data_IF_798012932248
#
_entry.id   IF_798012932248
#
_cell.length_a   1.000
_cell.length_b   1.000
_cell.length_c   1.000
_cell.angle_alpha   90.00
_cell.angle_beta   90.00
_cell.angle_gamma   90.00
#
_symmetry.space_group_name_H-M   'P 1'
#
loop_
_entity.id
_entity.type
_entity.pdbx_description
1 polymer ?
#
# COMPACT_ATOMS: atom_id res chain seq x y z
N UNK A 1 -9.49 9.37 1.33
CA UNK A 1 -10.21 8.55 0.95
C UNK A 1 -10.64 7.10 1.93
N UNK A 2 -9.94 7.17 3.29
CA UNK A 2 -9.97 6.62 4.30
C UNK A 2 -11.15 7.23 4.98
N UNK A 3 -11.42 8.74 5.32
CA UNK A 3 -12.56 9.33 6.63
C UNK A 3 -14.10 9.15 5.72
N UNK A 4 -13.98 8.97 4.20
CA UNK A 4 -15.02 9.17 3.46
C UNK A 4 -15.38 7.94 2.47
N UNK A 5 -14.34 6.48 2.45
CA UNK A 5 -14.50 5.74 2.06
C UNK A 5 -13.52 4.35 2.58
N UNK A 6 -13.43 3.25 1.47
CA UNK A 6 -12.83 2.27 1.69
C UNK A 6 -11.54 1.73 2.12
N UNK A 7 -10.36 3.03 2.19
CA UNK A 7 -9.04 3.11 2.65
C UNK A 7 -8.92 2.53 3.81
N UNK A 8 -8.03 1.45 4.21
CA UNK A 8 -7.95 1.07 5.67
C UNK A 8 -6.76 0.91 5.90
N UNK A 9 -5.72 0.90 5.02
CA UNK A 9 -4.03 1.35 5.37
C UNK A 9 -3.07 1.93 4.54
N UNK A 10 -2.38 2.59 4.91
CA UNK A 10 -1.46 3.14 4.48
C UNK A 10 -0.04 2.68 4.04
N UNK A 11 1.15 3.30 3.49
CA UNK A 11 2.47 2.70 3.50
C UNK A 11 3.59 3.93 3.54
N UNK A 12 4.12 4.60 4.47
CA UNK A 12 4.51 6.07 4.95
C UNK A 12 6.24 5.46 4.00
N UNK A 13 6.29 6.70 2.98
CA UNK A 13 7.87 6.89 2.41
C UNK A 13 8.77 7.96 3.65
N UNK A 14 9.49 7.62 4.65
CA UNK A 14 9.97 8.13 5.79
C UNK A 14 10.95 9.20 5.22
N UNK A 15 11.70 9.20 4.15
CA UNK A 15 12.68 9.88 3.85
C UNK A 15 11.82 10.90 3.04
N UNK A 16 10.76 11.41 2.61
CA UNK A 16 10.39 12.19 1.84
C UNK A 16 9.78 13.97 3.05
N UNK A 17 9.51 14.79 1.99
CA UNK A 17 9.75 16.26 2.98
C UNK A 17 8.36 15.98 3.73
N UNK A 18 7.49 15.19 3.16
CA UNK A 18 6.02 15.70 3.27
C UNK A 18 5.82 14.61 4.47
N UNK A 19 6.66 13.46 5.16
CA UNK A 19 6.23 12.28 6.17
C UNK A 19 6.32 12.99 7.49
N UNK A 20 6.57 13.71 7.71
CA UNK A 20 6.07 14.93 9.41
C UNK A 20 4.63 14.79 9.26
N UNK A 21 4.24 15.72 8.21
CA UNK A 21 2.84 15.96 7.97
C UNK A 21 1.82 14.82 7.60
N UNK A 22 2.44 13.80 7.06
CA UNK A 22 1.54 12.52 6.98
C UNK A 22 1.45 11.74 7.97
N UNK A 23 2.34 11.81 9.06
CA UNK A 23 2.21 10.99 10.39
C UNK A 23 1.20 12.01 11.27
N UNK A 24 0.92 13.46 11.26
CA UNK A 24 0.62 14.34 12.20
C UNK A 24 -1.00 13.56 11.73
N UNK A 25 -1.05 13.45 10.52
CA UNK A 25 -2.50 13.78 9.84
C UNK A 25 -3.03 12.16 10.07
N UNK A 26 -2.22 11.08 9.89
CA UNK A 26 -2.50 9.66 10.04
C UNK A 26 -2.70 9.31 11.70
N UNK A 27 -2.27 10.67 12.86
CA UNK A 27 -2.60 10.13 14.40
C UNK A 27 -4.34 11.35 14.67
N UNK A 28 -4.51 11.78 13.76
CA UNK A 28 -6.24 12.10 13.75
C UNK A 28 -6.76 10.77 12.89
N UNK A 29 -6.27 9.59 13.07
CA UNK A 29 -6.68 8.75 12.17
C UNK A 29 -6.61 7.15 13.27
N UNK A 30 -6.75 6.89 13.83
CA UNK A 30 -6.12 6.12 14.76
C UNK A 30 -6.60 4.97 13.78
N UNK A 31 -7.32 4.87 13.41
CA UNK A 31 -8.03 3.29 12.52
C UNK A 31 -7.34 3.28 11.17
N UNK A 32 -6.46 4.27 10.72
CA UNK A 32 -5.87 3.73 9.51
C UNK A 32 -4.52 3.04 9.84
N UNK A 33 -4.06 1.96 9.74
CA UNK A 33 -3.00 1.37 9.66
C UNK A 33 -2.02 1.37 8.69
N UNK A 34 -0.48 2.16 9.31
CA UNK A 34 0.54 2.51 8.78
C UNK A 34 1.53 1.78 8.72
N UNK A 35 1.99 1.22 7.52
CA UNK A 35 3.34 0.41 7.60
C UNK A 35 4.56 1.68 7.06
N UNK A 36 5.78 0.63 6.48
CA UNK A 36 6.85 1.23 6.06
C UNK A 36 6.78 0.85 4.62
N UNK A 37 6.59 2.42 3.58
CA UNK A 37 7.12 2.13 2.05
C UNK A 37 8.50 1.99 1.74
N UNK A 38 9.25 1.13 1.93
CA UNK A 38 10.67 1.16 1.94
C UNK A 38 10.93 1.52 0.01
N UNK A 39 11.93 2.18 0.28
CA UNK A 39 12.53 3.50 -1.03
C UNK A 39 14.13 2.70 -1.58
N UNK A 40 14.37 2.64 -2.10
CA UNK A 40 15.54 2.13 -2.92
C UNK A 40 15.15 3.25 -4.34
N UNK A 41 16.04 4.33 -4.38
CA UNK A 41 15.91 4.97 -5.86
C UNK A 41 17.46 4.54 -6.10
N UNK A 42 18.67 4.03 -5.86
CA UNK A 42 19.96 4.10 -5.93
C UNK A 42 19.87 2.51 -6.60
N UNK A 43 21.46 2.63 -7.61
CA UNK A 43 22.09 2.05 -8.37
C UNK A 43 22.28 0.54 -7.12
N UNK A 44 22.82 1.06 -5.86
CA UNK A 44 23.15 0.38 -4.94
C UNK A 44 22.48 -0.57 -4.05
N UNK A 45 21.40 -1.38 -4.30
CA UNK A 45 20.53 -2.08 -4.12
C UNK A 45 21.29 -3.38 -4.25
N UNK A 46 22.27 -3.92 -5.62
CA UNK A 46 22.41 -4.90 -5.67
C UNK A 46 24.04 -5.13 -4.71
N UNK A 47 24.86 -4.40 -3.81
CA UNK A 47 25.71 -4.00 -3.27
C UNK A 47 25.24 -4.94 -1.89
N UNK A 48 26.23 -5.79 -1.46
CA UNK A 48 26.41 -6.56 -0.09
C UNK A 48 26.09 -5.98 1.21
N UNK A 49 24.95 -6.37 1.71
CA UNK A 49 24.60 -5.29 2.99
C UNK A 49 23.63 -4.11 2.57
N UNK A 50 23.73 -3.74 1.41
CA UNK A 50 23.41 -2.02 0.76
C UNK A 50 21.46 -2.11 1.90
N UNK A 51 20.88 -3.31 1.09
CA UNK A 51 19.89 -3.41 1.54
C UNK A 51 18.96 -3.18 3.23
N UNK A 52 20.04 -4.13 3.66
CA UNK A 52 19.76 -4.19 5.04
C UNK A 52 20.45 -2.95 6.10
N UNK A 53 21.34 -2.07 5.63
CA UNK A 53 21.55 -0.99 6.09
C UNK A 53 20.12 -0.13 5.85
N UNK A 54 20.25 0.01 4.58
CA UNK A 54 19.22 1.19 4.15
C UNK A 54 17.82 0.73 4.86
N UNK A 55 17.07 -0.31 4.74
CA UNK A 55 16.26 -0.89 5.95
C UNK A 55 15.99 -0.77 7.26
N UNK A 56 17.36 -0.64 7.43
CA UNK A 56 17.54 -0.74 9.44
C UNK A 56 17.12 1.25 9.57
N UNK A 57 17.92 1.88 8.49
CA UNK A 57 18.11 3.30 8.54
C UNK A 57 16.47 3.90 8.45
N UNK A 58 15.53 3.16 7.44
CA UNK A 58 14.61 3.56 7.29
C UNK A 58 13.23 2.91 8.25
N UNK A 59 13.61 1.94 8.90
CA UNK A 59 12.84 1.41 10.16
C UNK A 59 12.57 2.44 11.44
N UNK A 60 13.93 2.20 11.83
CA UNK A 60 14.79 3.58 12.84
C UNK A 60 14.25 5.13 12.29
N UNK A 61 13.61 5.39 11.35
CA UNK A 61 13.38 6.66 10.71
C UNK A 61 11.98 6.90 10.73
N UNK A 62 11.07 5.67 10.82
CA UNK A 62 9.67 4.96 11.14
C UNK A 62 9.32 5.40 12.37
N UNK A 63 10.10 4.65 13.23
CA UNK A 63 9.88 4.74 14.75
C UNK A 63 10.07 6.11 15.21
N UNK A 64 11.02 7.11 15.09
CA UNK A 64 11.51 8.40 15.19
C UNK A 64 9.94 9.07 14.84
N UNK A 65 9.79 9.07 13.56
CA UNK A 65 8.13 9.79 13.13
C UNK A 65 6.89 9.47 14.01
N UNK A 66 6.69 8.13 13.93
CA UNK A 66 5.22 7.39 14.49
C UNK A 66 5.44 7.55 15.94
N UNK A 67 6.67 6.48 16.10
CA UNK A 67 6.44 6.69 17.60
C UNK A 67 5.93 5.15 17.94
N UNK A 68 5.64 4.31 16.63
CA UNK A 68 5.47 2.56 16.60
C UNK A 68 5.91 1.96 15.90
N UNK A 69 5.73 0.52 16.22
CA UNK A 69 6.15 -0.45 14.91
C UNK A 69 5.48 -0.22 13.56
N UNK A 70 5.41 -0.41 12.43
CA UNK A 70 4.68 -0.24 11.12
C UNK A 70 4.08 -1.84 11.31
N UNK A 71 2.99 -0.85 10.71
CA UNK A 71 1.78 -2.82 10.61
C UNK A 71 2.02 -3.99 9.41
N UNK A 72 2.68 -3.41 8.74
CA UNK A 72 3.47 -4.27 7.43
C UNK A 72 4.29 -3.15 6.97
N UNK A 73 4.81 -3.88 5.52
CA UNK A 73 6.09 -3.52 4.70
C UNK A 73 5.64 -4.00 3.28
N UNK A 74 6.08 -2.83 2.86
CA UNK A 74 6.05 -2.74 0.93
C UNK A 74 7.12 -2.01 0.60
N UNK A 75 7.35 -1.68 -0.44
CA UNK A 75 8.37 -1.00 -1.33
C UNK A 75 7.80 -0.51 -2.49
N UNK A 76 8.82 0.60 -2.42
CA UNK A 76 8.59 1.52 -3.92
C UNK A 76 9.10 0.89 -4.93
N UNK A 77 8.17 0.97 -6.35
CA UNK A 77 8.44 0.27 -7.54
C UNK A 77 8.50 -1.27 -7.39
N UNK A 78 7.96 -1.50 -5.96
CA UNK A 78 7.38 -3.10 -5.92
C UNK A 78 9.35 -3.75 -5.72
N UNK A 79 10.22 -3.24 -5.47
CA UNK A 79 11.61 -3.51 -5.46
C UNK A 79 11.60 -4.89 -4.70
N UNK A 80 11.25 -5.19 -3.82
CA UNK A 80 12.00 -5.89 -2.49
C UNK A 80 10.69 -7.40 -3.27
N UNK A 81 9.91 -7.31 -4.12
CA UNK A 81 9.07 -9.20 -5.00
C UNK A 81 10.31 -9.60 -6.10
N UNK A 82 11.57 -8.54 -6.41
CA UNK A 82 12.40 -9.09 -7.05
C UNK A 82 13.72 -9.77 -6.20
N UNK A 83 13.62 -9.89 -4.99
CA UNK A 83 14.70 -9.59 -3.90
C UNK A 83 13.99 -10.51 -2.71
N UNK A 84 13.21 -11.11 -2.76
CA UNK A 84 12.07 -11.42 -1.55
C UNK A 84 13.39 -12.24 -0.70
N UNK A 85 14.33 -13.15 -1.25
CA UNK A 85 15.01 -13.20 -0.60
C UNK A 85 16.36 -12.75 0.75
N UNK A 86 16.15 -11.25 0.01
CA UNK A 86 16.72 -10.41 0.97
C UNK A 86 15.90 -10.07 2.33
N UNK A 87 14.85 -9.28 1.03
CA UNK A 87 13.53 -8.33 2.02
C UNK A 87 13.13 -9.62 3.26
N UNK A 88 12.86 -10.69 3.25
CA UNK A 88 11.76 -11.64 4.21
C UNK A 88 12.81 -11.61 5.80
N UNK A 89 14.13 -11.86 5.55
CA UNK A 89 14.38 -11.72 6.77
C UNK A 89 14.24 -10.46 7.73
N UNK A 90 14.58 -9.80 6.62
CA UNK A 90 14.99 -8.31 7.24
C UNK A 90 13.43 -7.73 7.99
N UNK A 91 12.58 -8.40 7.22
CA UNK A 91 11.04 -7.96 8.09
C UNK A 91 10.52 -8.73 9.08
N UNK A 92 10.94 -10.21 8.90
CA UNK A 92 10.16 -11.11 9.47
C UNK A 92 10.29 -11.37 11.07
N UNK A 93 11.53 -10.32 11.85
CA UNK A 93 11.83 -9.58 13.34
C UNK A 93 10.80 -8.96 13.83
N UNK A 94 9.78 -8.03 13.03
CA UNK A 94 9.05 -7.17 13.19
C UNK A 94 7.73 -8.00 13.52
N UNK A 95 7.79 -9.46 12.89
CA UNK A 95 6.13 -10.47 13.06
C UNK A 95 5.03 -9.91 12.26
N UNK A 96 5.21 -8.42 10.99
CA UNK A 96 4.39 -7.90 10.09
C UNK A 96 4.73 -8.54 9.15
N UNK A 97 3.52 -8.53 8.49
CA UNK A 97 3.22 -9.02 6.77
C UNK A 97 3.99 -8.12 6.10
N UNK A 98 5.24 -8.63 4.98
CA UNK A 98 5.83 -8.17 3.92
C UNK A 98 5.05 -8.22 2.39
N UNK A 99 4.52 -7.53 1.94
CA UNK A 99 3.74 -7.74 0.65
C UNK A 99 4.18 -8.76 -0.57
N UNK A 100 3.42 -9.80 -0.55
CA UNK A 100 4.13 -10.58 -1.99
C UNK A 100 4.44 -11.75 -1.01
N UNK A 101 4.74 -12.08 0.75
CA UNK A 101 5.66 -13.32 1.50
C UNK A 101 4.13 -14.27 1.25
N UNK A 102 3.20 -14.37 1.17
CA UNK A 102 2.27 -15.27 1.40
C UNK A 102 1.05 -15.17 2.54
N UNK A 103 1.71 -14.33 2.88
CA UNK A 103 0.58 -13.94 4.59
C UNK A 103 -0.78 -13.06 4.12
N UNK A 104 -0.70 -12.66 2.78
CA UNK A 104 -1.74 -11.34 2.25
C UNK A 104 -1.16 -11.99 0.99
N UNK A 105 -2.64 -12.07 0.25
CA UNK A 105 -2.98 -11.86 -1.29
C UNK A 105 -2.50 -10.56 -1.52
N UNK A 106 -1.79 -10.04 -2.59
CA UNK A 106 -1.87 -8.61 -3.01
C UNK A 106 -2.87 -9.10 -4.19
N UNK A 107 -3.79 -7.79 -4.26
CA UNK A 107 -4.18 -7.45 -5.34
C UNK A 107 -3.89 -6.75 -6.82
N UNK A 108 -2.95 -6.55 -7.27
CA UNK A 108 -2.25 -5.46 -8.03
C UNK A 108 -3.12 -4.80 -9.10
N UNK A 109 -4.17 -5.59 -9.63
CA UNK A 109 -5.21 -5.55 -10.37
C UNK A 109 -5.77 -4.38 -10.79
N UNK A 110 -5.74 -3.34 -9.50
CA UNK A 110 -6.97 -2.11 -9.64
C UNK A 110 -5.70 -1.27 -10.10
N UNK A 111 -5.31 -1.20 -11.29
CA UNK A 111 -4.42 -0.02 -11.93
C UNK A 111 -4.48 0.19 -13.07
N UNK A 112 -4.64 1.42 -13.14
CA UNK A 112 -4.94 1.90 -14.70
C UNK A 112 -3.84 2.11 -15.66
N UNK A 113 -2.94 2.03 -15.66
CA UNK A 113 -1.82 1.48 -16.63
C UNK A 113 -1.14 0.17 -16.34
N UNK A 114 -1.84 -0.63 -17.24
CA UNK A 114 -1.72 -2.45 -17.00
C UNK A 114 0.05 -2.60 -17.94
N UNK A 115 -0.05 -1.40 -18.89
CA UNK A 115 0.96 -1.41 -19.58
C UNK A 115 2.05 0.48 -19.59
N UNK A 116 3.05 0.24 -19.83
CA UNK A 116 3.88 1.16 -20.26
C UNK A 116 2.73 2.35 -21.34
N UNK A 117 2.69 3.41 -21.07
CA UNK A 117 2.35 4.48 -21.76
C UNK A 117 0.47 4.23 -21.88
N UNK A 118 -0.13 3.04 -21.77
CA UNK A 118 -1.32 2.55 -21.60
C UNK A 118 -2.02 3.51 -21.02
N UNK A 119 -2.88 3.98 -20.86
CA UNK A 119 -3.95 4.28 -19.67
C UNK A 119 -5.55 4.06 -19.62
N UNK A 120 -5.66 3.13 -18.65
CA UNK A 120 -7.37 2.60 -19.08
C UNK A 120 -7.83 2.79 -17.92
N UNK A 121 -8.54 4.37 -17.69
CA UNK A 121 -9.37 4.45 -16.38
C UNK A 121 -10.31 3.81 -15.97
N UNK A 122 -10.86 2.90 -16.74
CA UNK A 122 -12.00 2.03 -16.30
C UNK A 122 -11.42 0.96 -15.35
N UNK A 123 -10.40 0.67 -15.55
CA UNK A 123 -9.60 -0.24 -14.30
C UNK A 123 -9.45 0.37 -12.83
N UNK A 124 -9.83 1.49 -12.93
CA UNK A 124 -9.95 2.10 -11.50
C UNK A 124 -11.21 2.62 -11.15
N UNK A 125 -12.18 2.05 -11.44
CA UNK A 125 -13.58 2.38 -11.23
C UNK A 125 -14.29 1.42 -10.44
N UNK A 126 -15.17 1.54 -9.70
CA UNK A 126 -16.37 0.67 -9.01
C UNK A 126 -16.45 -0.71 -10.00
N UNK A 127 -17.19 -0.95 -10.91
CA UNK A 127 -17.67 -2.14 -11.19
C UNK A 127 -16.19 -2.81 -12.06
N UNK A 128 -14.97 -2.42 -12.11
CA UNK A 128 -13.74 -3.05 -12.45
C UNK A 128 -13.35 -3.67 -10.72
N UNK A 129 -13.55 -3.23 -9.80
CA UNK A 129 -13.16 -3.24 -8.38
C UNK A 129 -13.84 -4.34 -7.76
N UNK A 130 -15.21 -4.47 -7.93
CA UNK A 130 -16.05 -5.07 -7.27
C UNK A 130 -15.56 -6.83 -8.94
N UNK A 131 -15.85 -6.42 -9.72
CA UNK A 131 -14.99 -7.54 -10.82
C UNK A 131 -14.11 -8.22 -10.39
N UNK A 132 -12.87 -7.64 -9.93
CA UNK A 132 -11.68 -7.87 -9.79
C UNK A 132 -11.89 -8.78 -8.27
N UNK A 133 -12.75 -8.26 -7.73
CA UNK A 133 -13.04 -9.34 -6.42
C UNK A 133 -13.59 -10.50 -6.61
N UNK A 134 -15.12 -10.47 -7.14
CA UNK A 134 -15.63 -11.21 -7.54
C UNK A 134 -14.50 -12.48 -8.78
N UNK A 135 -13.73 -11.99 -9.18
CA UNK A 135 -13.09 -13.17 -10.20
C UNK A 135 -11.82 -13.89 -9.53
N UNK A 136 -11.33 -13.24 -8.50
CA UNK A 136 -9.72 -13.95 -7.65
C UNK A 136 -10.68 -15.29 -6.45
N UNK A 137 -9.71 -15.76 -7.12
CA UNK A 137 -9.93 -17.51 -6.10
C UNK A 137 -8.78 -17.20 -4.94
N UNK A 138 -9.54 -16.21 -4.15
CA UNK A 138 -8.26 -15.89 -2.73
C UNK A 138 -8.11 -17.07 -1.92
N UNK A 139 -6.66 -17.39 -2.41
CA UNK A 139 -6.15 -18.67 -1.38
C UNK A 139 -6.04 -18.38 0.13
N UNK A 140 -5.99 -17.02 0.71
CA UNK A 140 -5.69 -16.44 2.26
C UNK A 140 -6.92 -15.93 2.50
N UNK A 141 -7.19 -15.75 3.46
CA UNK A 141 -8.40 -15.42 4.50
C UNK A 141 -8.04 -13.73 4.68
N UNK A 142 -6.50 -13.23 4.37
CA UNK A 142 -6.82 -11.39 4.20
C UNK A 142 -6.35 -10.95 2.85
N UNK A 143 -6.42 -9.82 2.56
CA UNK A 143 -5.95 -9.92 0.50
C UNK A 143 -5.96 -7.90 0.68
N UNK A 144 -4.77 -8.00 0.34
CA UNK A 144 -4.53 -6.28 0.09
C UNK A 144 -4.82 -5.90 -1.38
N UNK A 145 -5.48 -4.75 -1.42
CA UNK A 145 -5.87 -4.05 -2.32
C UNK A 145 -4.94 -2.86 -3.14
N UNK A 146 -4.03 -2.81 -3.87
CA UNK A 146 -3.18 -1.94 -4.03
C UNK A 146 -3.74 -0.65 -4.52
N UNK A 147 -3.17 0.44 -4.04
CA UNK A 147 -4.28 1.83 -5.03
C UNK A 147 -3.32 2.86 -4.76
N UNK A 148 -3.63 4.11 -5.41
CA UNK A 148 -2.61 5.16 -5.74
C UNK A 148 -3.27 6.77 -5.15
N UNK A 149 -4.29 6.33 -3.95
CA UNK A 149 -5.75 7.65 -4.80
C UNK A 149 -5.01 8.82 -3.84
N UNK A 150 -5.13 10.39 -4.64
CA UNK A 150 -4.64 11.49 -4.35
C UNK A 150 -5.36 12.82 -4.80
N UNK A 151 -5.64 13.77 -4.45
CA UNK A 151 -5.93 14.93 -4.89
C UNK A 151 -4.91 15.40 -5.67
N UNK A 152 -4.66 15.73 -7.10
CA UNK A 152 -3.48 16.25 -7.71
C UNK A 152 -3.15 17.72 -7.57
N UNK A 153 -2.07 18.16 -7.18
CA UNK A 153 -1.70 19.70 -7.13
C UNK A 153 -0.67 20.20 -8.29
N UNK A 154 -0.87 20.92 -8.81
CA UNK A 154 0.51 21.27 -9.84
C UNK A 154 1.79 21.44 -9.79
N UNK A 155 2.02 21.18 -8.52
CA UNK A 155 3.55 20.22 -8.09
C UNK A 155 3.72 18.93 -7.95
N UNK A 156 3.18 18.32 -8.14
CA UNK A 156 3.06 16.63 -7.55
C UNK A 156 3.84 15.99 -9.22
N UNK A 157 4.88 15.82 -9.20
CA UNK A 157 5.17 14.92 -10.10
C UNK A 157 5.25 13.73 -10.46
N UNK A 158 4.65 13.31 -10.86
CA UNK A 158 4.02 11.83 -11.36
C UNK A 158 3.46 11.50 -12.32
N UNK A 159 4.39 10.13 -13.01
CA UNK A 159 3.69 9.79 -14.38
C UNK A 159 2.47 8.90 -14.29
N UNK A 160 1.63 8.89 -12.98
CA UNK A 160 0.22 8.54 -12.65
C UNK A 160 -0.14 9.34 -12.17
N UNK A 161 -0.85 10.10 -12.50
CA UNK A 161 -1.11 11.59 -12.06
C UNK A 161 -2.98 11.83 -12.54
N UNK A 162 -4.08 11.68 -13.69
CA UNK A 162 -5.06 11.73 -13.58
C UNK A 162 -5.92 10.72 -13.06
N UNK A 163 -5.05 9.54 -13.15
CA UNK A 163 -5.32 8.15 -12.40
C UNK A 163 -5.52 7.97 -11.32
N UNK A 164 -4.77 8.95 -10.00
CA UNK A 164 -4.71 9.23 -9.04
C UNK A 164 -6.55 9.68 -8.43
N UNK A 165 -7.13 10.52 -8.89
CA UNK A 165 -8.07 11.11 -8.77
C UNK A 165 -9.23 10.46 -9.17
N UNK A 166 -9.00 9.59 -10.11
CA UNK A 166 -10.05 8.98 -10.48
C UNK A 166 -10.63 7.50 -9.43
N UNK A 167 -9.11 7.06 -9.15
CA UNK A 167 -8.64 6.28 -7.94
C UNK A 167 -9.81 6.88 -6.72
N UNK A 168 -9.21 7.61 -5.94
CA UNK A 168 -9.87 8.86 -4.88
C UNK A 168 -11.40 9.10 -4.99
N UNK A 169 -11.81 8.92 -6.31
CA UNK A 169 -13.48 8.97 -6.37
C UNK A 169 -14.01 8.26 -5.97
N UNK A 170 -13.77 6.98 -6.63
CA UNK A 170 -14.12 5.51 -6.74
C UNK A 170 -13.73 5.00 -5.20
N UNK A 171 -12.99 5.24 -4.56
CA UNK A 171 -12.64 4.74 -3.66
C UNK A 171 -13.29 5.82 -2.30
N UNK A 172 -14.41 6.81 -2.83
CA UNK A 172 -15.02 7.38 -1.78
C UNK A 172 -16.43 7.37 -2.14
N UNK A 173 -16.69 6.02 -3.58
CA UNK A 173 -18.20 6.80 -4.08
C UNK A 173 -19.27 5.56 -3.26
N UNK A 174 -20.01 6.21 -2.73
CA UNK A 174 -21.34 5.98 -2.17
C UNK A 174 -21.46 4.80 -2.69
N UNK A 175 -21.91 3.47 -1.64
CA UNK A 175 -22.41 2.28 -2.02
C UNK A 175 -21.40 1.14 -2.14
N UNK A 176 -20.22 1.74 -2.54
CA UNK A 176 -18.73 0.72 -2.81
C UNK A 176 -18.53 -0.31 -1.75
N UNK A 177 -18.90 0.40 -0.24
CA UNK A 177 -18.66 -0.55 0.60
C UNK A 177 -19.53 -1.84 0.58
N UNK A 178 -20.92 -1.21 0.59
CA UNK A 178 -21.66 -2.02 0.32
C UNK A 178 -21.78 -3.49 -0.69
N UNK A 179 -21.22 -2.86 -2.07
CA UNK A 179 -20.78 -3.53 -3.01
C UNK A 179 -20.01 -4.96 -2.65
N UNK A 180 -18.95 -4.65 -1.83
CA UNK A 180 -18.29 -5.58 -1.64
C UNK A 180 -18.47 -6.09 -0.29
N UNK A 181 -19.39 -6.07 0.77
CA UNK A 181 -19.97 -6.70 1.82
C UNK A 181 -20.93 -8.04 1.04
N UNK A 182 -21.29 -7.06 -0.07
CA UNK A 182 -22.68 -8.19 -0.76
C UNK A 182 -22.04 -9.45 -1.27
N UNK A 183 -20.53 -9.37 -1.95
CA UNK A 183 -19.60 -10.09 -2.67
C UNK A 183 -19.22 -10.97 -1.46
N UNK A 184 -19.59 -10.72 0.04
CA UNK A 184 -19.03 -11.50 1.46
C UNK A 184 -17.50 -11.08 1.57
N UNK A 185 -17.39 -10.47 1.35
CA UNK A 185 -15.86 -9.55 2.28
C UNK A 185 -16.46 -8.49 3.27
N UNK A 186 -14.99 -8.65 4.04
CA UNK A 186 -15.23 -7.36 5.19
C UNK A 186 -13.98 -6.66 5.29
N UNK A 187 -14.53 -5.44 5.43
CA UNK A 187 -13.31 -4.17 5.14
C UNK A 187 -12.58 -4.40 6.38
N UNK A 188 -11.18 -4.52 6.32
CA UNK A 188 -10.22 -4.99 7.44
C UNK A 188 -9.24 -3.73 7.49
N UNK A 189 -8.28 -3.67 8.10
CA UNK A 189 -6.77 -3.02 8.55
C UNK A 189 -5.98 -3.91 8.81
N UNK A 190 -4.16 -3.88 8.45
CA UNK A 190 -3.22 -4.73 9.11
C UNK A 190 -3.88 -4.47 10.51
N UNK A 191 -4.22 -3.53 11.48
CA UNK A 191 -4.11 -3.58 12.75
C UNK A 191 -5.22 -4.45 13.05
N UNK A 192 -6.04 -5.59 12.27
CA UNK A 192 -6.70 -6.61 12.47
C UNK A 192 -5.97 -7.91 11.95
N UNK A 193 -4.99 -7.65 11.14
CA UNK A 193 -4.21 -8.90 10.78
C UNK A 193 -3.55 -9.93 11.86
N UNK A 194 -3.68 -10.90 11.97
CA UNK A 194 -3.19 -11.94 12.69
C UNK A 194 -2.33 -12.88 12.07
N UNK A 195 -0.96 -13.40 12.21
CA UNK A 195 -0.34 -14.60 11.90
C UNK A 195 -1.33 -15.89 12.54
N UNK A 196 -1.94 -16.82 11.75
CA UNK A 196 -2.57 -17.65 12.70
C UNK A 196 -1.73 -19.31 12.52
#
# INVERSE_FOLDING_TARGET
>A
AHANGILTSTSLMVDRPAAADAVRLAREHPALSVGLHYVEDGPEIDEPGHAARTFAAQLERFRELTGVEPTHVDSHHHVHLTRMTTFAPLVAPLGVPLRGDGRVAYLGGFYAQPRRGVVELQRVRAPFLLKLLSDDDLAVDFSELGCQPARVTPDLVSSYTPEREVELATLTEPGLRSGIEDLGFVLASYHDYRDH
#
